data_IF_126869299967
#
_entry.id   IF_126869299967
#
_cell.length_a   1.000
_cell.length_b   1.000
_cell.length_c   1.000
_cell.angle_alpha   90.00
_cell.angle_beta   90.00
_cell.angle_gamma   90.00
#
_symmetry.space_group_name_H-M   'P 1'
#
loop_
_entity.id
_entity.type
_entity.pdbx_description
1 polymer ?
#
# COMPACT_ATOMS: atom_id res chain seq x y z
N UNK A 1 -8.55 48.82 2.13
CA UNK A 1 -8.15 48.58 3.27
C UNK A 1 -7.79 47.25 3.06
N UNK A 2 -6.28 47.08 3.04
CA UNK A 2 -5.44 45.88 3.23
C UNK A 2 -5.28 45.35 4.16
N UNK A 3 -6.07 44.14 4.59
CA UNK A 3 -5.87 43.60 6.05
C UNK A 3 -4.14 42.58 5.68
N UNK A 4 -3.42 43.22 6.04
CA UNK A 4 -2.16 42.26 5.75
C UNK A 4 -2.20 41.50 7.09
N UNK A 5 -2.30 40.48 6.83
CA UNK A 5 -2.54 38.80 7.69
C UNK A 5 -0.91 38.26 8.23
N UNK A 6 -0.62 39.00 9.30
CA UNK A 6 0.48 38.45 9.89
C UNK A 6 0.73 37.07 10.33
N UNK A 7 1.64 36.57 9.63
CA UNK A 7 1.46 35.17 10.08
C UNK A 7 2.99 35.14 11.28
N UNK A 8 2.40 34.87 12.45
CA UNK A 8 3.19 34.88 13.68
C UNK A 8 3.95 33.26 13.30
N UNK A 9 4.95 33.10 12.48
CA UNK A 9 5.53 31.89 12.61
C UNK A 9 6.68 31.66 13.68
N UNK A 10 6.42 31.50 14.55
CA UNK A 10 7.31 30.69 15.33
C UNK A 10 7.91 29.51 15.27
N UNK A 11 8.44 29.03 14.14
CA UNK A 11 9.05 28.45 13.72
C UNK A 11 10.25 27.65 15.03
N UNK A 12 9.67 26.75 15.69
CA UNK A 12 10.18 26.03 16.35
C UNK A 12 10.87 24.98 15.45
N UNK A 13 12.29 24.79 16.00
CA UNK A 13 13.24 24.02 15.01
C UNK A 13 13.04 22.93 15.44
N UNK A 14 12.39 21.74 14.57
CA UNK A 14 12.03 20.20 15.13
C UNK A 14 13.84 19.91 14.80
N UNK A 15 14.33 19.01 15.83
CA UNK A 15 15.32 18.35 15.22
C UNK A 15 15.15 17.64 14.48
N UNK A 16 15.91 16.91 13.37
CA UNK A 16 15.41 16.24 12.58
C UNK A 16 15.53 15.16 13.19
N UNK A 17 16.10 13.95 14.01
CA UNK A 17 15.91 12.80 14.76
C UNK A 17 14.51 12.72 15.17
N UNK A 18 13.88 14.07 15.30
CA UNK A 18 12.49 14.24 16.47
C UNK A 18 11.22 14.13 15.01
N UNK A 19 11.57 14.20 14.15
CA UNK A 19 10.45 14.09 13.06
C UNK A 19 9.61 12.67 13.21
N UNK A 20 8.18 12.98 13.68
CA UNK A 20 7.33 11.71 13.73
C UNK A 20 7.29 10.82 12.54
N UNK A 21 7.61 11.59 11.74
CA UNK A 21 7.80 10.29 10.45
C UNK A 21 8.55 9.72 10.05
N UNK A 22 10.19 9.27 11.30
CA UNK A 22 10.92 8.34 11.17
C UNK A 22 10.39 7.37 11.74
N UNK A 23 9.71 7.22 12.77
CA UNK A 23 9.30 6.44 13.78
C UNK A 23 8.05 5.68 13.24
N UNK A 24 7.06 6.37 12.12
CA UNK A 24 5.90 5.86 11.27
C UNK A 24 6.58 5.33 10.08
N UNK A 25 7.86 5.31 9.26
CA UNK A 25 8.20 4.77 8.43
C UNK A 25 9.11 3.46 8.53
N UNK A 26 9.61 3.30 10.08
CA UNK A 26 9.97 2.15 10.49
C UNK A 26 8.98 1.24 11.25
N UNK A 27 8.12 1.87 11.69
CA UNK A 27 7.00 0.96 12.06
C UNK A 27 6.20 0.19 10.79
N UNK A 28 6.07 0.94 9.99
CA UNK A 28 5.08 -0.08 8.46
C UNK A 28 6.55 -0.70 7.98
N UNK A 29 7.62 -0.39 7.64
CA UNK A 29 8.98 -1.37 7.16
C UNK A 29 8.83 -2.80 8.07
N UNK A 30 8.63 -2.70 9.53
CA UNK A 30 8.63 -3.77 10.51
C UNK A 30 7.25 -4.72 10.33
N UNK A 31 6.43 -4.04 10.25
CA UNK A 31 5.23 -4.48 10.15
C UNK A 31 4.75 -5.22 8.82
N UNK A 32 5.53 -4.21 7.81
CA UNK A 32 5.36 -5.70 6.85
C UNK A 32 6.77 -6.57 6.00
N UNK A 33 8.09 -6.43 7.27
CA UNK A 33 9.13 -7.53 7.04
C UNK A 33 8.25 -8.54 7.90
N UNK A 34 7.70 -8.76 8.63
CA UNK A 34 6.81 -9.08 9.41
C UNK A 34 5.70 -9.75 8.68
N UNK A 35 4.77 -9.24 8.27
CA UNK A 35 3.98 -9.86 7.44
C UNK A 35 4.50 -10.78 6.43
N UNK A 36 5.25 -10.36 5.48
CA UNK A 36 6.34 -10.94 4.61
C UNK A 36 6.81 -12.61 5.03
N UNK A 37 7.25 -12.35 6.40
CA UNK A 37 7.29 -13.89 6.67
C UNK A 37 6.71 -14.84 7.57
N UNK A 38 5.12 -14.41 7.87
CA UNK A 38 4.20 -14.76 8.94
C UNK A 38 3.62 -16.31 7.97
N UNK A 39 3.88 -17.19 9.27
CA UNK A 39 3.14 -18.67 8.41
C UNK A 39 1.51 -18.12 7.99
N UNK A 40 1.29 -19.28 6.75
CA UNK A 40 -0.46 -18.68 6.71
C UNK A 40 -1.50 -19.54 7.29
N UNK A 41 -2.53 -18.78 7.78
CA UNK A 41 -3.65 -18.62 8.58
C UNK A 41 -3.94 -17.38 9.06
N UNK A 42 -4.04 -17.79 10.72
CA UNK A 42 -4.02 -16.25 11.75
C UNK A 42 -3.14 -15.43 11.44
N UNK A 43 -1.85 -15.73 11.70
CA UNK A 43 -1.13 -15.43 11.87
C UNK A 43 -0.66 -14.23 10.71
N UNK A 44 -0.67 -15.25 9.51
CA UNK A 44 -0.73 -13.98 8.20
C UNK A 44 -1.63 -12.64 8.44
N UNK A 45 -3.12 -13.66 8.68
CA UNK A 45 -3.93 -12.12 8.29
C UNK A 45 -3.75 -11.26 9.61
N UNK A 46 -3.28 -11.61 10.72
CA UNK A 46 -2.69 -10.75 11.89
C UNK A 46 -1.44 -9.35 11.20
N UNK A 47 -0.66 -9.92 10.85
CA UNK A 47 -0.10 -9.65 10.46
C UNK A 47 0.11 -8.69 9.49
N UNK A 48 -1.52 -8.91 8.57
CA UNK A 48 -1.29 -8.26 7.53
C UNK A 48 -2.31 -6.72 7.84
N UNK A 49 -3.41 -7.20 8.69
CA UNK A 49 -3.95 -5.90 9.89
C UNK A 49 -2.66 -4.99 10.29
N UNK A 50 -2.08 -5.62 10.74
CA UNK A 50 -1.10 -4.76 11.44
C UNK A 50 -0.42 -3.34 10.37
N UNK A 51 -0.29 -4.05 9.10
CA UNK A 51 1.03 -3.91 8.37
C UNK A 51 -0.02 -2.15 7.47
N UNK A 52 -1.23 -2.91 7.74
CA UNK A 52 -2.40 -1.79 7.02
C UNK A 52 -2.95 -0.56 7.89
N UNK A 53 -2.26 -0.99 9.05
CA UNK A 53 -3.18 -0.12 10.41
C UNK A 53 -1.29 0.72 10.47
N UNK A 54 -0.39 0.17 10.54
CA UNK A 54 0.76 0.96 10.36
C UNK A 54 1.29 1.66 8.71
N UNK A 55 0.39 1.24 7.55
CA UNK A 55 0.49 1.92 6.56
C UNK A 55 -0.37 3.55 6.42
N UNK A 56 -1.73 3.08 7.44
CA UNK A 56 -2.99 4.55 8.06
C UNK A 56 -2.19 5.54 8.60
N UNK A 57 -1.16 4.92 9.77
CA UNK A 57 -0.88 5.69 10.72
C UNK A 57 0.64 6.35 9.80
N UNK A 58 1.12 5.75 8.90
CA UNK A 58 2.31 6.51 8.23
C UNK A 58 1.79 7.28 7.29
N UNK A 59 0.69 7.25 6.66
CA UNK A 59 -0.77 7.97 5.92
C UNK A 59 -1.09 9.17 6.11
N UNK A 60 -1.12 9.30 7.67
CA UNK A 60 -1.56 10.05 8.76
C UNK A 60 -0.52 11.38 9.31
N UNK A 61 0.67 10.51 9.31
CA UNK A 61 1.75 11.50 10.28
C UNK A 61 2.58 12.65 9.69
N UNK A 62 2.27 13.89 9.72
CA UNK A 62 3.22 15.11 9.27
C UNK A 62 4.48 14.80 9.55
N UNK A 63 5.25 15.29 7.75
CA UNK A 63 6.40 15.39 7.60
C UNK A 63 6.97 17.04 8.97
N UNK A 64 7.82 16.98 9.76
CA UNK A 64 8.41 18.08 10.71
C UNK A 64 9.52 18.67 10.06
N UNK A 65 9.93 18.04 8.98
CA UNK A 65 11.50 18.51 8.35
C UNK A 65 11.35 17.66 6.59
N UNK A 66 12.05 18.80 6.37
CA UNK A 66 12.41 18.69 4.60
C UNK A 66 13.13 17.00 4.18
N UNK A 67 13.82 16.81 4.97
CA UNK A 67 14.82 15.35 5.33
C UNK A 67 13.54 14.44 5.28
N UNK A 68 13.14 14.51 6.43
CA UNK A 68 11.13 13.59 6.76
C UNK A 68 10.73 13.49 5.68
N UNK A 69 10.35 14.50 5.22
CA UNK A 69 9.68 14.60 3.70
C UNK A 69 10.49 13.70 2.48
N UNK A 70 11.80 13.76 2.32
CA UNK A 70 12.43 12.85 0.96
C UNK A 70 12.86 11.34 1.48
N UNK A 71 12.79 11.44 2.81
CA UNK A 71 12.58 9.99 3.76
C UNK A 71 11.04 9.43 3.06
N UNK A 72 10.05 9.67 3.17
CA UNK A 72 8.86 9.97 3.15
C UNK A 72 8.28 9.44 1.33
N UNK A 73 8.81 10.28 0.93
CA UNK A 73 8.72 10.17 -0.68
C UNK A 73 9.19 8.65 -1.22
N UNK A 74 10.96 8.26 -0.68
CA UNK A 74 11.27 7.57 -1.00
C UNK A 74 11.00 6.22 -1.02
N UNK A 75 10.26 6.17 0.47
CA UNK A 75 9.53 5.18 1.51
C UNK A 75 8.02 4.73 0.48
N UNK A 76 6.93 5.64 0.14
CA UNK A 76 6.33 5.57 -0.98
C UNK A 76 6.58 5.03 -1.85
N UNK A 77 7.10 5.32 -2.83
CA UNK A 77 7.60 5.32 -4.12
C UNK A 77 7.89 3.56 -4.16
N UNK A 78 8.93 3.13 -3.30
CA UNK A 78 9.17 1.77 -2.59
C UNK A 78 8.13 0.70 -2.67
N UNK A 79 7.18 1.32 -1.59
CA UNK A 79 5.99 0.51 -1.71
C UNK A 79 5.16 0.90 -2.75
N UNK A 80 5.15 1.45 -3.29
CA UNK A 80 3.84 1.48 -4.98
C UNK A 80 4.15 0.96 -5.73
N UNK A 81 5.58 0.34 -5.81
CA UNK A 81 6.35 -0.54 -6.31
C UNK A 81 6.05 -2.24 -6.53
N UNK A 82 6.17 -2.20 -5.19
CA UNK A 82 6.23 -3.72 -4.51
C UNK A 82 4.85 -3.79 -4.39
N UNK A 83 3.56 -2.60 -4.55
CA UNK A 83 2.34 -3.42 -3.93
C UNK A 83 1.59 -3.29 -5.57
N UNK A 84 2.33 -2.84 -6.37
CA UNK A 84 1.60 -2.42 -7.74
C UNK A 84 0.27 -3.57 -7.79
N UNK A 85 0.91 -4.89 -7.61
CA UNK A 85 -0.15 -6.19 -8.69
C UNK A 85 -1.40 -6.01 -7.17
N UNK A 86 -1.33 -5.85 -5.87
CA UNK A 86 -2.43 -5.91 -4.90
C UNK A 86 -3.26 -4.31 -4.80
N UNK A 87 -2.87 -3.39 -5.62
CA UNK A 87 -3.65 -2.29 -5.27
C UNK A 87 -4.96 -2.02 -5.01
N UNK A 88 -5.60 -2.69 -5.90
CA UNK A 88 -7.40 -2.98 -5.72
C UNK A 88 -7.58 -3.83 -4.11
N UNK A 89 -6.37 -4.07 -3.62
CA UNK A 89 -7.01 -4.80 -2.30
C UNK A 89 -6.95 -3.37 -1.09
N UNK A 90 -7.01 -2.44 -1.33
CA UNK A 90 -6.36 -0.88 -0.44
C UNK A 90 -8.28 -0.03 -0.76
N UNK A 91 -8.78 -0.78 -1.66
CA UNK A 91 -10.05 -0.49 -2.44
C UNK A 91 -11.29 -0.43 -1.12
N UNK A 92 -11.59 0.41 -0.21
CA UNK A 92 -12.80 0.46 0.52
C UNK A 92 -13.98 0.94 0.18
N UNK A 93 -14.91 0.25 0.04
CA UNK A 93 -16.72 0.68 0.00
C UNK A 93 -17.17 2.26 0.32
N UNK A 94 -16.40 2.29 1.55
CA UNK A 94 -16.77 3.63 2.27
C UNK A 94 -15.67 4.91 3.27
N UNK A 95 -14.72 4.02 2.79
CA UNK A 95 -13.39 5.12 3.17
C UNK A 95 -12.12 5.08 1.88
N UNK A 96 -11.18 6.27 2.97
CA UNK A 96 -10.39 6.71 1.84
C UNK A 96 -9.25 5.56 1.72
N UNK A 97 -9.27 5.72 -0.19
CA UNK A 97 -8.78 4.08 -0.56
C UNK A 97 -6.98 4.72 -0.41
N UNK A 98 -6.56 4.01 0.77
CA UNK A 98 -4.86 4.33 1.26
C UNK A 98 -3.71 4.13 -0.34
N UNK A 99 -3.82 3.76 -1.35
CA UNK A 99 -3.45 3.66 -2.41
C UNK A 99 -3.29 4.99 -3.12
N UNK A 100 -4.40 5.11 -3.28
CA UNK A 100 -4.66 6.55 -3.84
C UNK A 100 -4.25 8.14 -2.85
N UNK A 101 -4.27 7.94 -1.53
CA UNK A 101 -3.73 8.59 -0.39
C UNK A 101 -2.30 8.57 -0.36
N UNK A 102 -1.52 7.10 -0.81
CA UNK A 102 -0.28 7.57 -0.61
C UNK A 102 0.33 8.05 -2.00
N UNK A 103 -0.49 7.83 -3.59
CA UNK A 103 -0.36 8.37 -4.74
C UNK A 103 -0.04 9.82 -4.54
N UNK A 104 -1.01 10.58 -4.40
CA UNK A 104 -1.53 11.70 -3.81
C UNK A 104 -0.46 12.37 -2.56
N UNK A 105 0.15 11.96 -1.74
CA UNK A 105 0.94 11.72 -0.84
C UNK A 105 2.37 12.38 -1.47
N UNK A 106 3.02 11.29 -2.40
CA UNK A 106 4.05 10.99 -2.75
C UNK A 106 3.89 12.51 -4.14
N UNK A 107 2.84 12.61 -4.42
CA UNK A 107 2.48 13.39 -5.65
C UNK A 107 2.97 15.29 -5.09
N UNK A 108 1.79 15.21 -3.87
CA UNK A 108 2.22 16.52 -3.24
C UNK A 108 3.75 17.08 -2.56
N UNK A 109 4.27 15.84 -1.88
CA UNK A 109 5.69 16.30 -1.22
C UNK A 109 6.97 16.39 -2.32
N UNK A 110 6.72 15.40 -3.78
CA UNK A 110 7.01 15.63 -4.36
C UNK A 110 7.44 17.25 -5.37
N UNK A 111 5.82 17.63 -5.51
CA UNK A 111 5.72 19.20 -6.06
C UNK A 111 6.49 19.97 -4.96
N UNK A 112 6.04 19.74 -3.83
CA UNK A 112 6.55 20.58 -2.76
C UNK A 112 8.38 20.91 -2.51
N UNK A 113 8.86 19.71 -2.83
CA UNK A 113 10.41 19.89 -2.56
C UNK A 113 10.81 19.93 -4.30
N UNK A 114 10.19 20.18 -5.13
CA UNK A 114 10.90 19.99 -6.77
C UNK A 114 11.71 18.62 -6.84
N UNK A 115 11.38 17.98 -6.19
CA UNK A 115 11.86 16.63 -6.94
C UNK A 115 11.08 16.06 -7.91
N UNK A 116 11.30 15.08 -8.83
CA UNK A 116 10.84 14.85 -10.01
C UNK A 116 10.25 13.74 -9.80
N UNK A 117 8.81 14.16 -9.96
CA UNK A 117 7.81 12.50 -9.76
C UNK A 117 8.22 11.67 -10.34
N UNK A 118 7.83 10.26 -10.68
CA UNK A 118 7.74 8.95 -10.63
C UNK A 118 6.73 9.24 -11.79
N UNK A 119 6.83 10.16 -13.37
CA UNK A 119 6.11 10.43 -14.04
C UNK A 119 5.55 8.43 -14.61
N UNK A 120 4.93 7.48 -14.72
CA UNK A 120 4.97 6.67 -15.76
C UNK A 120 3.75 7.23 -16.77
N UNK A 121 3.89 8.49 -16.87
CA UNK A 121 3.33 8.95 -18.32
C UNK A 121 4.62 9.22 -19.05
N UNK A 122 4.27 9.02 -20.72
CA UNK A 122 5.20 9.31 -21.28
C UNK A 122 5.78 10.82 -21.73
N UNK A 123 6.99 10.76 -21.59
CA UNK A 123 8.00 12.04 -21.55
C UNK A 123 7.31 12.54 -23.01
N UNK A 124 7.22 13.80 -22.72
CA UNK A 124 7.20 14.77 -24.18
C UNK A 124 8.59 15.39 -24.49
N UNK A 125 8.96 14.78 -25.69
CA UNK A 125 10.07 15.40 -25.99
C UNK A 125 10.02 16.62 -26.58
N UNK A 126 10.72 17.80 -26.71
CA UNK A 126 10.43 19.19 -27.40
C UNK A 126 10.53 18.78 -29.35
N UNK A 127 10.88 17.74 -29.53
CA UNK A 127 10.52 17.54 -31.33
C UNK A 127 9.42 16.48 -31.24
N UNK A 128 8.13 16.71 -29.95
CA UNK A 128 7.06 16.12 -30.66
C UNK A 128 6.66 14.76 -30.21
N UNK A 129 7.78 14.16 -30.14
CA UNK A 129 7.88 12.79 -30.06
C UNK A 129 7.89 12.28 -28.73
N UNK A 130 6.92 11.19 -28.25
CA UNK A 130 6.68 10.76 -26.94
C UNK A 130 7.39 9.50 -26.64
N UNK A 131 8.51 9.81 -25.53
CA UNK A 131 8.51 8.41 -25.14
C UNK A 131 8.46 8.24 -23.74
N UNK A 132 7.44 7.12 -24.51
CA UNK A 132 6.55 6.30 -23.12
C UNK A 132 7.77 5.68 -22.61
N UNK A 133 7.85 5.06 -21.18
CA UNK A 133 8.36 4.53 -20.27
C UNK A 133 8.21 3.13 -21.08
N UNK A 134 9.31 2.45 -21.32
CA UNK A 134 9.00 1.25 -22.24
C UNK A 134 8.88 0.54 -20.75
N UNK A 135 7.68 0.46 -20.76
CA UNK A 135 6.70 -1.09 -19.96
C UNK A 135 7.36 -2.16 -19.99
N UNK A 136 8.74 -3.21 -19.52
CA UNK A 136 9.45 -4.23 -20.27
C UNK A 136 7.64 -4.90 -19.84
N UNK A 137 6.68 -5.63 -20.58
CA UNK A 137 5.51 -6.26 -19.80
C UNK A 137 5.73 -7.57 -19.61
N UNK A 138 7.74 -8.08 -19.90
CA UNK A 138 8.15 -9.08 -19.60
C UNK A 138 7.91 -9.92 -17.87
N UNK A 139 6.67 -11.08 -18.02
CA UNK A 139 6.30 -11.29 -16.68
C UNK A 139 7.99 -11.72 -16.02
N UNK A 140 8.44 -10.64 -14.89
CA UNK A 140 9.27 -10.95 -14.02
C UNK A 140 8.67 -12.17 -12.94
N UNK A 141 9.07 -13.34 -13.26
CA UNK A 141 8.44 -14.14 -12.28
C UNK A 141 8.59 -13.44 -10.67
N UNK A 142 7.73 -12.51 -10.51
CA UNK A 142 7.83 -12.47 -9.10
C UNK A 142 7.21 -13.72 -8.38
N UNK A 143 8.14 -13.98 -7.44
CA UNK A 143 7.74 -15.08 -6.01
C UNK A 143 6.08 -14.50 -6.03
N UNK A 144 5.45 -15.79 -6.20
CA UNK A 144 4.03 -15.07 -5.64
C UNK A 144 3.91 -14.52 -4.43
N UNK A 145 3.20 -13.19 -4.29
CA UNK A 145 2.73 -12.16 -2.99
C UNK A 145 2.22 -13.23 -2.55
N UNK A 146 2.30 -13.03 -1.07
CA UNK A 146 1.39 -14.06 -0.13
C UNK A 146 -0.08 -13.47 -0.27
N UNK A 147 -0.47 -12.33 -0.56
CA UNK A 147 -1.48 -12.10 -0.26
C UNK A 147 -2.16 -12.82 -1.61
N UNK A 148 -1.90 -12.87 -2.46
CA UNK A 148 -2.58 -13.92 -3.71
C UNK A 148 -2.67 -15.48 -3.51
N UNK A 149 -1.63 -15.99 -3.01
CA UNK A 149 -1.32 -17.15 -2.27
C UNK A 149 -2.59 -17.29 -0.89
N UNK A 150 -2.74 -16.26 -0.19
CA UNK A 150 -4.09 -16.11 1.07
C UNK A 150 -5.28 -16.19 0.45
N UNK A 151 -5.54 -15.47 -0.48
CA UNK A 151 -7.24 -15.17 -1.01
C UNK A 151 -7.15 -16.27 -2.15
N UNK A 152 -6.11 -17.26 -3.13
CA UNK A 152 -6.16 -18.35 -3.14
C UNK A 152 -6.75 -19.69 -1.78
N UNK A 153 -6.47 -19.39 -0.90
CA UNK A 153 -6.50 -20.62 -0.04
C UNK A 153 -7.90 -20.77 0.74
N UNK A 154 -7.95 -18.87 0.87
CA UNK A 154 -9.62 -19.00 1.33
C UNK A 154 -10.73 -19.22 0.09
N UNK A 155 -10.11 -19.25 -1.15
CA UNK A 155 -11.14 -19.41 -1.94
C UNK A 155 -11.10 -21.19 -2.00
N UNK A 156 -10.13 -21.97 -2.22
CA UNK A 156 -9.75 -23.31 -1.92
C UNK A 156 -11.04 -23.68 -0.74
N UNK A 157 -10.17 -23.26 0.68
CA UNK A 157 -11.43 -23.72 1.93
C UNK A 157 -12.92 -23.62 1.68
N UNK A 158 -13.23 -22.37 0.71
CA UNK A 158 -15.16 -22.75 0.71
C UNK A 158 -15.60 -23.53 -0.40
N UNK A 159 -14.66 -23.56 -1.23
CA UNK A 159 -15.19 -24.51 -2.48
C UNK A 159 -14.90 -26.04 -1.84
N UNK A 160 -13.89 -26.10 -0.35
CA UNK A 160 -14.14 -27.81 -0.08
C UNK A 160 -15.30 -27.86 0.97
N UNK A 161 -15.45 -26.89 1.83
CA UNK A 161 -16.80 -26.85 2.45
C UNK A 161 -18.40 -26.60 1.89
N UNK A 162 -17.93 -26.31 0.38
CA UNK A 162 -19.14 -26.38 -0.14
C UNK A 162 -19.58 -27.78 -0.58
N UNK A 163 -18.37 -28.50 -1.24
CA UNK A 163 -18.41 -30.29 -1.83
C UNK A 163 -18.73 -30.84 -0.70
N UNK A 164 -18.20 -30.69 0.53
CA UNK A 164 -18.50 -31.49 1.84
C UNK A 164 -19.77 -31.21 1.94
N UNK A 165 -20.96 -30.07 2.13
CA UNK A 165 -21.95 -29.87 2.62
C UNK A 165 -22.86 -30.34 1.27
N UNK A 166 -22.64 -30.29 0.12
CA UNK A 166 -23.32 -31.05 -1.19
C UNK A 166 -23.23 -32.56 -0.93
N UNK A 167 -21.99 -33.41 -0.81
CA UNK A 167 -21.88 -34.61 -0.36
C UNK A 167 -22.74 -35.18 0.35
N UNK A 168 -22.27 -34.40 1.56
CA UNK A 168 -23.58 -35.06 2.57
C UNK A 168 -24.63 -35.54 2.69
N UNK A 169 -25.25 -34.14 1.88
CA UNK A 169 -26.97 -34.06 1.78
C UNK A 169 -27.12 -35.07 0.25
N UNK A 170 -26.38 -35.53 -0.31
CA UNK A 170 -26.48 -36.62 -1.16
C UNK A 170 -26.80 -37.95 -0.85
N UNK A 171 -25.15 -38.05 0.06
CA UNK A 171 -25.34 -39.38 0.88
C UNK A 171 -26.40 -39.46 1.49
N UNK A 172 -27.06 -38.47 2.57
CA UNK A 172 -28.24 -38.82 2.91
C UNK A 172 -29.25 -38.61 2.83
N UNK A 173 -29.14 -38.27 1.60
CA UNK A 173 -30.67 -38.66 0.38
C UNK A 173 -30.63 -40.18 -0.01
N UNK A 174 -29.48 -40.89 -0.60
CA UNK A 174 -29.16 -41.91 -1.26
C UNK A 174 -29.54 -43.16 -0.15
N UNK A 175 -29.24 -43.11 1.32
CA UNK A 175 -29.33 -43.74 2.31
C UNK A 175 -31.33 -43.93 2.57
N UNK A 176 -31.63 -42.41 2.53
CA UNK A 176 -33.29 -42.64 2.56
C UNK A 176 -34.07 -43.28 1.91
N UNK A 177 -33.30 -43.85 0.49
CA UNK A 177 -33.76 -44.43 -0.64
C UNK A 177 -33.66 -45.63 -0.69
N UNK A 178 -32.93 -46.02 -0.09
CA UNK A 178 -32.62 -47.77 -0.15
C UNK A 178 -33.31 -48.34 1.20
#
# INVERSE_FOLDING_TARGET
MSHALSICTDVEIVPYHADPIFAAIDRHSEAWSVFQVAPEGQASIDADAETFDALHDLLATPCATRAGAFCLIRHLRWWLTEEAVNAGAYDTEDGPNAWTIAEAREADLSLCLGVERVQRLPTALPSGRLIAPVIDLRPVAASTPVRFACLLSRAGDVVAALVLVVGGVGLTGLATLL
#
